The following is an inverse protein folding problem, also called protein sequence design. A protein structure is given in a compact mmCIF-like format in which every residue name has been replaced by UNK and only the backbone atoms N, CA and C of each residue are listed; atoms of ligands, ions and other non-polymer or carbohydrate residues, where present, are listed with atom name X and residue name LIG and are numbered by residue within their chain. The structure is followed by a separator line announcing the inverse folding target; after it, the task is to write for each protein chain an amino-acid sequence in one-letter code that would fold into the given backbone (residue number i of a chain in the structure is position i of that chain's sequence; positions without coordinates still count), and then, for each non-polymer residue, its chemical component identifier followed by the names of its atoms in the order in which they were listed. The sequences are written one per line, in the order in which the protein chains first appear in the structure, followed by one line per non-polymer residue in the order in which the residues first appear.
data_IF_827709283910
#
_entry.id   IF_827709283910
#
_cell.length_a   1.000
_cell.length_b   1.000
_cell.length_c   1.000
_cell.angle_alpha   90.00
_cell.angle_beta   90.00
_cell.angle_gamma   90.00
#
_symmetry.space_group_name_H-M   'P 1'
#
loop_
_entity.id
_entity.type
_entity.pdbx_description
1 polymer ?
#
# COMPACT_ATOMS: atom_id res chain seq x y z
N UNK A 1 -23.36 4.56 -12.21
CA UNK A 1 -22.51 4.78 -10.73
C UNK A 1 -21.32 4.29 -11.16
N UNK A 2 -20.46 4.45 -11.71
CA UNK A 2 -19.14 4.56 -11.85
C UNK A 2 -18.17 3.48 -10.08
N UNK A 3 -18.38 2.10 -10.83
CA UNK A 3 -18.47 1.00 -9.57
C UNK A 3 -16.95 0.91 -9.18
N UNK A 4 -16.11 1.22 -7.86
CA UNK A 4 -15.03 1.19 -7.18
C UNK A 4 -14.83 -0.41 -7.23
N UNK A 5 -13.83 -0.63 -8.01
CA UNK A 5 -13.44 -2.16 -7.16
C UNK A 5 -11.71 -2.30 -6.94
N UNK A 6 -11.71 -2.81 -5.54
CA UNK A 6 -10.69 -3.47 -5.27
C UNK A 6 -10.20 -4.48 -5.90
N UNK A 7 -8.72 -5.02 -5.98
CA UNK A 7 -8.33 -5.96 -6.54
C UNK A 7 -7.38 -6.70 -6.19
N UNK A 8 -6.28 -7.72 -6.80
CA UNK A 8 -4.82 -8.48 -7.21
C UNK A 8 -4.83 -7.50 -8.15
N UNK A 9 -3.35 -6.83 -7.92
CA UNK A 9 -2.97 -6.45 -8.96
C UNK A 9 -2.29 -7.62 -10.26
N UNK A 10 -2.85 -6.92 -11.44
CA UNK A 10 -2.08 -7.62 -13.03
C UNK A 10 -0.60 -7.30 -13.35
N UNK A 11 -0.25 -7.33 -13.99
CA UNK A 11 1.39 -7.79 -14.37
C UNK A 11 0.58 -6.06 -15.63
N UNK A 12 -0.21 -5.70 -16.30
CA UNK A 12 -0.61 -4.77 -16.76
C UNK A 12 -1.01 -3.55 -16.01
N UNK A 13 -1.50 -3.58 -14.53
CA UNK A 13 -1.20 -2.66 -14.08
C UNK A 13 -0.05 -1.69 -13.39
N UNK A 14 1.05 -2.69 -13.34
CA UNK A 14 2.35 -2.10 -13.20
C UNK A 14 3.27 -0.72 -13.82
N UNK A 15 2.93 -0.60 -14.68
CA UNK A 15 3.07 1.06 -15.30
C UNK A 15 2.19 2.06 -14.45
N UNK A 16 1.11 1.37 -14.15
CA UNK A 16 -0.11 2.44 -13.43
C UNK A 16 0.19 2.74 -12.32
N UNK A 17 0.72 1.55 -11.55
CA UNK A 17 0.85 1.51 -10.18
C UNK A 17 2.20 1.56 -9.95
N UNK A 18 3.35 2.00 -11.15
CA UNK A 18 4.88 2.83 -10.77
C UNK A 18 4.38 4.49 -10.65
N UNK A 19 3.98 4.85 -12.02
CA UNK A 19 3.05 6.26 -12.17
C UNK A 19 2.55 6.74 -11.07
N UNK A 20 1.73 5.98 -9.79
CA UNK A 20 1.58 6.61 -8.97
C UNK A 20 2.23 6.77 -7.63
N UNK A 21 3.49 5.80 -7.79
CA UNK A 21 4.18 5.72 -6.51
C UNK A 21 5.01 6.92 -7.02
N UNK A 22 5.58 7.44 -8.39
CA UNK A 22 6.43 8.07 -9.03
C UNK A 22 5.56 9.96 -8.80
N UNK A 23 4.27 9.69 -8.53
CA UNK A 23 3.29 11.08 -8.52
C UNK A 23 3.13 11.18 -6.76
N UNK A 24 4.39 11.50 -6.25
CA UNK A 24 4.39 12.50 -4.74
C UNK A 24 5.83 12.18 -4.64
N UNK A 25 5.73 13.76 -3.48
CA UNK A 25 6.90 14.53 -3.74
C UNK A 25 8.62 13.93 -3.18
N UNK A 26 8.12 12.30 -2.46
CA UNK A 26 9.08 11.68 -2.29
C UNK A 26 9.31 10.87 -3.25
N UNK A 27 8.61 9.90 -4.03
CA UNK A 27 8.19 9.49 -5.06
C UNK A 27 9.11 9.48 -6.03
N UNK A 28 9.32 10.80 -6.09
CA UNK A 28 9.39 11.65 -7.54
C UNK A 28 10.86 11.68 -7.69
N UNK A 29 11.58 11.49 -6.51
CA UNK A 29 12.83 11.22 -6.44
C UNK A 29 13.90 9.43 -6.06
N UNK A 30 12.76 8.77 -6.23
CA UNK A 30 12.85 7.45 -5.86
C UNK A 30 12.41 6.58 -6.85
N UNK A 31 11.27 6.91 -7.85
CA UNK A 31 10.82 6.02 -8.76
C UNK A 31 11.05 6.08 -10.45
N UNK A 32 10.86 5.31 -11.05
CA UNK A 32 11.56 5.84 -12.35
C UNK A 32 10.16 4.96 -12.66
N UNK A 33 9.30 5.89 -13.94
CA UNK A 33 7.94 5.65 -14.59
C UNK A 33 8.27 5.55 -15.85
N UNK A 34 9.64 5.80 -16.24
CA UNK A 34 9.99 6.07 -17.72
C UNK A 34 9.47 4.42 -18.78
N UNK A 35 9.09 4.15 -19.79
CA UNK A 35 8.66 3.40 -20.18
C UNK A 35 9.79 2.58 -21.28
N UNK A 36 10.20 1.34 -21.81
CA UNK A 36 9.73 0.39 -20.82
C UNK A 36 10.14 0.14 -19.29
N UNK A 37 9.71 -0.15 -18.51
CA UNK A 37 9.75 0.12 -17.00
C UNK A 37 11.21 -0.95 -16.85
N UNK A 38 11.60 -0.67 -15.99
CA UNK A 38 13.01 -1.18 -15.34
C UNK A 38 13.03 -2.66 -14.96
N UNK A 39 12.92 -3.40 -14.99
CA UNK A 39 13.37 -5.28 -15.01
C UNK A 39 12.62 -5.19 -12.92
N UNK A 40 13.88 -4.61 -12.42
CA UNK A 40 13.86 -4.58 -10.85
C UNK A 40 11.87 -4.65 -10.77
N UNK A 41 11.32 -3.86 -11.57
CA UNK A 41 10.03 -3.59 -10.74
C UNK A 41 9.12 -4.69 -11.37
N UNK A 42 8.86 -5.46 -12.58
CA UNK A 42 8.54 -6.67 -12.91
C UNK A 42 9.20 -8.18 -12.21
N UNK A 43 10.77 -7.99 -11.77
CA UNK A 43 11.04 -8.79 -10.79
C UNK A 43 10.10 -8.71 -8.98
N UNK A 44 10.66 -7.49 -8.60
CA UNK A 44 9.71 -7.55 -7.76
C UNK A 44 8.12 -7.97 -7.49
N UNK A 45 7.50 -7.27 -8.93
CA UNK A 45 6.47 -7.67 -8.88
C UNK A 45 5.68 -9.16 -8.77
N UNK A 46 6.51 -9.96 -9.53
CA UNK A 46 6.50 -11.86 -9.30
C UNK A 46 6.66 -11.79 -8.20
N UNK A 47 8.16 -11.43 -7.42
CA UNK A 47 7.83 -12.38 -6.19
C UNK A 47 6.79 -11.70 -5.22
N UNK A 48 6.46 -10.70 -5.29
CA UNK A 48 5.17 -10.56 -4.48
C UNK A 48 4.31 -11.16 -5.23
N UNK A 49 3.50 -11.45 -6.13
CA UNK A 49 2.52 -12.54 -6.39
C UNK A 49 2.93 -14.04 -6.42
N UNK A 50 3.98 -14.70 -6.41
CA UNK A 50 4.47 -15.68 -6.02
C UNK A 50 4.37 -15.99 -4.08
N UNK A 51 4.13 -14.66 -3.36
CA UNK A 51 4.51 -15.02 -2.09
C UNK A 51 2.80 -14.76 -1.01
N UNK A 52 2.43 -16.23 -0.87
CA UNK A 52 1.00 -16.05 -0.98
C UNK A 52 0.98 -14.98 1.17
N UNK A 53 1.62 -14.11 1.14
CA UNK A 53 2.17 -13.56 2.29
C UNK A 53 1.70 -12.08 1.75
N UNK A 54 1.66 -11.69 0.53
CA UNK A 54 2.07 -10.54 -0.03
C UNK A 54 0.94 -10.44 -1.10
N UNK A 55 0.14 -9.19 -0.64
CA UNK A 55 -1.50 -9.42 -1.53
C UNK A 55 -0.79 -7.37 -2.15
N UNK A 56 -0.77 -7.33 -3.50
CA UNK A 56 -0.65 -5.81 -4.21
C UNK A 56 -2.03 -5.54 -4.50
N UNK A 57 -2.48 -5.04 -4.13
CA UNK A 57 -3.86 -3.59 -4.48
C UNK A 57 -3.71 -3.23 -5.59
N UNK A 58 -4.80 -2.99 -6.18
CA UNK A 58 -5.59 -1.89 -7.02
C UNK A 58 -6.49 -1.65 -6.75
N UNK A 59 -7.05 -0.20 -6.40
CA UNK A 59 -8.53 0.36 -6.92
C UNK A 59 -8.40 0.91 -8.09
N UNK A 60 -9.93 0.47 -8.58
CA UNK A 60 -10.12 0.39 -10.12
C UNK A 60 -11.34 0.90 -10.05
N UNK A 61 -11.82 2.62 -10.99
CA UNK A 61 -12.72 2.89 -11.82
C UNK A 61 -12.20 2.64 -13.34
N UNK A 62 -14.08 2.12 -13.72
CA UNK A 62 -13.85 2.15 -15.55
C UNK A 62 -13.14 1.70 -15.99
N UNK A 63 -12.18 0.87 -15.44
CA UNK A 63 -10.76 0.01 -16.08
C UNK A 63 -9.66 0.70 -15.86
N UNK A 64 -9.70 2.05 -15.15
CA UNK A 64 -8.80 2.87 -14.92
C UNK A 64 -8.23 2.18 -13.61
N UNK A 65 -6.66 2.09 -12.96
CA UNK A 65 -6.15 2.36 -11.77
C UNK A 65 -6.22 3.96 -11.28
N UNK A 66 -6.97 3.59 -9.96
CA UNK A 66 -6.89 5.20 -9.20
C UNK A 66 -6.26 4.82 -8.24
N UNK A 67 -6.05 3.76 -7.70
CA UNK A 67 -5.57 3.76 -6.52
C UNK A 67 -4.33 2.44 -6.24
N UNK A 68 -3.65 2.30 -5.21
CA UNK A 68 -2.79 1.49 -5.37
C UNK A 68 -2.31 0.80 -3.29
N UNK A 69 -2.26 -0.38 -2.94
CA UNK A 69 -1.56 -0.24 -1.60
C UNK A 69 -0.87 -1.82 -1.81
N UNK A 70 0.04 -1.81 -0.76
CA UNK A 70 0.79 -3.71 -0.77
C UNK A 70 0.52 -3.31 0.46
N UNK A 71 -0.09 -5.16 0.87
CA UNK A 71 -0.62 -5.30 1.94
C UNK A 71 0.39 -6.69 2.33
N UNK A 72 1.09 -6.64 3.60
CA UNK A 72 1.90 -8.26 3.88
C UNK A 72 1.19 -8.68 5.12
N UNK A 73 1.26 -9.70 5.26
CA UNK A 73 1.10 -10.99 6.23
C UNK A 73 2.22 -11.40 7.17
N UNK A 74 2.54 -11.00 8.35
CA UNK A 74 3.70 -11.42 9.11
C UNK A 74 3.04 -12.22 10.10
N UNK A 75 3.86 -13.49 9.68
CA UNK A 75 3.99 -14.77 11.02
C UNK A 75 4.87 -13.68 12.30
N UNK A 76 4.75 -14.08 13.10
CA UNK A 76 5.26 -13.57 14.64
C UNK A 76 5.00 -14.55 15.90
N UNK A 77 6.19 -15.15 16.13
CA UNK A 77 6.30 -16.14 17.23
C UNK A 77 6.24 -15.33 18.98
N UNK A 78 6.94 -13.88 18.81
CA UNK A 78 6.08 -13.11 19.78
C UNK A 78 4.44 -12.86 19.86
N UNK A 79 3.91 -12.14 20.34
CA UNK A 79 2.40 -11.96 21.22
C UNK A 79 1.60 -13.36 20.86
N UNK A 80 2.78 -14.26 21.35
CA UNK A 80 1.95 -16.06 21.55
C UNK A 80 1.36 -16.20 19.89
N UNK A 81 2.53 -16.28 18.73
CA UNK A 81 2.41 -16.60 17.81
C UNK A 81 1.75 -15.58 16.92
N UNK A 82 0.92 -14.57 16.97
CA UNK A 82 0.16 -13.48 16.46
C UNK A 82 0.68 -13.09 15.30
N UNK A 83 -0.37 -13.09 14.07
CA UNK A 83 0.06 -12.64 13.02
C UNK A 83 -0.34 -11.45 12.86
N UNK A 84 0.67 -10.57 12.33
CA UNK A 84 0.24 -9.07 11.86
C UNK A 84 0.25 -8.60 10.50
N UNK A 85 -0.45 -7.37 10.18
CA UNK A 85 -0.25 -6.84 8.60
C UNK A 85 0.41 -5.57 8.66
N UNK A 86 1.29 -5.63 8.15
CA UNK A 86 1.50 -4.43 7.00
C UNK A 86 1.14 -3.86 5.99
N UNK A 87 0.94 -2.33 6.02
CA UNK A 87 0.54 -1.50 4.58
C UNK A 87 1.73 -0.74 4.34
N UNK A 88 1.71 -0.73 2.85
CA UNK A 88 2.69 -0.03 2.36
C UNK A 88 2.56 0.25 1.23
N UNK A 89 3.18 1.16 0.61
CA UNK A 89 2.81 2.04 -0.74
C UNK A 89 1.61 2.16 -0.99
N UNK A 90 0.76 3.15 -0.13
CA UNK A 90 -0.45 3.05 -0.19
C UNK A 90 -0.24 4.55 -1.13
N UNK A 91 -1.26 4.74 -2.19
CA UNK A 91 -1.33 6.08 -3.45
C UNK A 91 -2.35 5.87 -3.84
N UNK A 92 -3.19 7.29 -4.00
CA UNK A 92 -3.87 7.76 -4.57
C UNK A 92 -4.40 8.64 -5.71
N UNK A 93 -4.57 8.19 -6.90
CA UNK A 93 -4.27 9.20 -8.16
C UNK A 93 -4.96 10.33 -8.07
N UNK A 94 -4.11 11.76 -8.40
CA UNK A 94 -4.47 12.93 -7.81
C UNK A 94 -5.91 13.16 -8.29
N UNK A 95 -6.60 13.20 -8.75
CA UNK A 95 -8.04 13.35 -9.69
C UNK A 95 -8.81 13.08 -8.40
N UNK A 96 -8.52 11.61 -7.57
CA UNK A 96 -9.31 10.81 -6.95
C UNK A 96 -8.88 10.97 -5.55
N UNK A 97 -7.97 12.30 -4.85
CA UNK A 97 -7.46 12.93 -3.65
C UNK A 97 -8.49 13.54 -3.28
N UNK A 98 -8.67 13.02 -1.41
CA UNK A 98 -9.60 13.74 -0.89
C UNK A 98 -10.98 13.45 -1.23
N UNK A 99 -11.34 12.72 -1.70
CA UNK A 99 -12.64 11.79 -2.18
C UNK A 99 -13.06 11.00 -1.18
N UNK A 100 -11.88 10.61 -0.42
CA UNK A 100 -12.79 9.29 0.25
C UNK A 100 -11.25 8.11 0.30
N UNK A 101 -11.25 7.94 -0.92
CA UNK A 101 -10.70 7.11 -1.64
C UNK A 101 -9.50 6.04 -0.79
N UNK A 102 -8.65 7.01 -0.13
CA UNK A 102 -7.65 7.00 0.81
C UNK A 102 -8.16 5.65 1.90
N UNK A 103 -9.18 6.46 2.82
CA UNK A 103 -9.69 5.90 3.71
C UNK A 103 -10.34 4.68 3.37
N UNK A 104 -10.96 4.56 2.38
CA UNK A 104 -11.50 3.25 2.13
C UNK A 104 -10.96 2.03 1.39
N UNK A 105 -9.41 2.41 0.74
CA UNK A 105 -8.36 1.54 1.18
C UNK A 105 -8.01 0.72 1.96
N UNK A 106 -7.66 1.75 3.16
CA UNK A 106 -6.98 1.73 4.20
C UNK A 106 -7.94 0.63 5.31
N UNK A 107 -9.28 0.86 5.17
CA UNK A 107 -10.23 -0.16 6.11
C UNK A 107 -10.66 -1.37 5.17
N UNK A 108 -10.75 -1.68 4.07
CA UNK A 108 -10.53 -2.71 3.15
C UNK A 108 -9.08 -3.16 3.52
N UNK A 109 -7.79 -2.84 3.95
CA UNK A 109 -6.55 -3.63 3.96
C UNK A 109 -6.98 -3.78 5.66
N UNK A 110 -7.57 -3.23 6.50
CA UNK A 110 -7.72 -3.86 7.76
C UNK A 110 -9.18 -4.52 8.12
N UNK A 111 -9.33 -4.69 7.12
CA UNK A 111 -10.57 -5.88 6.40
C UNK A 111 -10.02 -7.43 6.54
N UNK A 112 -8.81 -6.83 5.60
CA UNK A 112 -8.17 -8.57 4.83
C UNK A 112 -7.65 -8.69 6.31
N UNK A 113 -7.07 -8.05 7.10
CA UNK A 113 -5.71 -8.27 7.73
C UNK A 113 -6.83 -9.23 8.99
N UNK A 114 -8.10 -8.38 9.69
CA UNK A 114 -8.86 -9.57 10.25
C UNK A 114 -9.15 -10.69 9.67
N UNK A 115 -9.75 -11.00 8.17
CA UNK A 115 -9.93 -12.31 7.43
C UNK A 115 -8.94 -12.97 7.84
N UNK A 116 -7.45 -12.27 7.38
CA UNK A 116 -6.73 -13.56 7.77
C UNK A 116 -6.01 -13.50 9.22
N UNK A 117 -6.93 -13.38 9.83
CA UNK A 117 -6.52 -13.76 11.67
C UNK A 117 -5.50 -13.07 11.98
N UNK A 118 -4.99 -11.32 11.59
CA UNK A 118 -3.58 -11.00 12.21
C UNK A 118 -4.43 -9.94 13.70
N UNK A 119 -3.81 -9.88 14.24
CA UNK A 119 -4.28 -9.19 15.60
C UNK A 119 -3.98 -7.54 15.91
N UNK A 120 -3.22 -7.43 14.57
CA UNK A 120 -2.42 -6.13 14.51
C UNK A 120 -2.12 -5.91 13.01
N UNK A 121 -2.63 -4.24 12.75
CA UNK A 121 -2.48 -4.01 11.17
C UNK A 121 -1.24 -2.50 11.46
N UNK A 122 -0.10 -2.55 10.84
CA UNK A 122 1.06 -1.52 11.37
C UNK A 122 1.43 -0.87 9.73
N UNK A 123 2.19 0.37 9.74
CA UNK A 123 2.63 1.16 8.81
C UNK A 123 3.59 1.72 9.56
N UNK A 124 4.53 1.86 8.58
CA UNK A 124 5.59 3.47 8.65
C UNK A 124 4.87 4.61 8.31
N UNK A 125 5.01 5.79 8.75
CA UNK A 125 5.37 6.64 8.36
C UNK A 125 6.16 8.06 8.23
N UNK A 126 6.81 8.93 6.99
CA UNK A 126 7.61 9.71 6.99
C UNK A 126 7.62 10.65 8.62
N UNK A 127 8.17 11.22 9.08
CA UNK A 127 8.36 12.32 9.97
C UNK A 127 7.58 13.62 9.59
N UNK A 128 8.29 13.66 8.43
CA UNK A 128 7.95 15.49 7.61
C UNK A 128 6.52 15.59 7.43
N UNK A 129 5.77 14.29 7.02
CA UNK A 129 4.28 14.03 6.29
C UNK A 129 3.36 14.24 7.84
N UNK A 130 3.05 15.32 8.26
CA UNK A 130 2.22 15.78 9.18
C UNK A 130 1.08 15.27 8.86
N UNK A 131 0.32 15.77 8.15
CA UNK A 131 -0.96 15.20 7.51
C UNK A 131 -1.33 14.34 7.19
N UNK A 132 -0.61 13.25 7.06
CA UNK A 132 -0.50 11.60 6.97
C UNK A 132 -0.58 11.52 8.49
N UNK A 133 0.06 11.64 9.66
CA UNK A 133 -0.03 11.48 10.64
C UNK A 133 -1.67 11.53 11.39
N UNK A 134 -2.23 12.91 11.20
CA UNK A 134 -3.91 12.92 11.34
C UNK A 134 -4.48 12.43 10.76
N UNK A 135 -4.36 11.95 9.53
CA UNK A 135 -5.19 10.93 9.04
C UNK A 135 -4.97 9.39 9.66
N UNK A 136 -3.59 9.04 9.98
CA UNK A 136 -4.17 7.88 10.27
C UNK A 136 -4.27 7.81 11.72
N UNK A 137 -4.20 8.80 12.44
CA UNK A 137 -4.89 8.87 13.94
C UNK A 137 -6.50 8.96 13.74
N UNK A 138 -7.02 9.43 12.81
CA UNK A 138 -8.46 9.13 12.48
C UNK A 138 -8.60 7.87 11.78
N UNK A 139 -8.14 7.14 11.01
CA UNK A 139 -8.46 5.95 11.43
C UNK A 139 -7.93 4.80 12.67
N UNK A 140 -7.72 5.06 13.18
CA UNK A 140 -7.68 4.74 14.83
C UNK A 140 -5.62 3.97 14.78
N UNK A 141 -5.28 4.65 14.37
CA UNK A 141 -3.77 3.79 14.79
C UNK A 141 -3.50 5.13 15.27
N UNK A 142 -2.34 4.23 16.67
CA UNK A 142 -1.22 5.10 17.39
C UNK A 142 -0.07 4.96 16.82
N UNK A 143 0.71 6.36 17.15
CA UNK A 143 2.13 6.72 16.64
C UNK A 143 2.95 6.03 18.31
N UNK A 144 3.09 4.94 18.69
CA UNK A 144 3.70 3.70 19.51
C UNK A 144 4.70 3.79 19.36
N UNK A 145 5.39 3.51 18.16
CA UNK A 145 6.95 3.06 17.91
C UNK A 145 7.98 3.80 16.93
N UNK A 146 9.11 4.08 17.43
CA UNK A 146 9.69 4.78 16.30
C UNK A 146 10.57 4.16 15.48
N UNK A 147 10.32 4.14 13.99
CA UNK A 147 11.07 3.49 12.80
C UNK A 147 12.41 3.83 12.55
N UNK A 148 13.67 2.68 12.68
CA UNK A 148 14.82 3.01 12.15
C UNK A 148 14.93 2.26 10.64
N UNK A 149 15.75 2.84 10.12
CA UNK A 149 16.05 2.56 8.77
C UNK A 149 17.87 3.00 8.66
N UNK A 150 18.14 1.60 7.98
CA UNK A 150 19.68 1.03 7.15
C UNK A 150 20.06 1.07 6.47
N UNK A 151 20.70 2.14 5.43
CA UNK A 151 20.82 1.94 3.69
C UNK A 151 22.02 0.29 3.94
N UNK A 152 21.97 -0.14 3.00
CA UNK A 152 22.70 -1.21 2.78
C UNK A 152 23.28 -1.21 1.12
#
# INVERSE_FOLDING_TARGET
MNKLLIRRAMLEDLPSIVALLANDTLGASREDSTLPLRKTYTDAFNAICSDPNQFLAVAVIENIVVGTLQLTYLPNISLRGAWRAQIEAVRVHESKRNSGLGRYLFEWAIQQARMRGCVMVQLTCDVTRKDAHHFYSALGFEPSHTGFKMKI
#
